data_IF_484129530941
#
_entry.id   IF_484129530941
#
_cell.length_a   1.000
_cell.length_b   1.000
_cell.length_c   1.000
_cell.angle_alpha   90.00
_cell.angle_beta   90.00
_cell.angle_gamma   90.00
#
_symmetry.space_group_name_H-M   'P 1'
#
loop_
_entity.id
_entity.type
_entity.pdbx_description
1 polymer ?
#
# COMPACT_ATOMS: atom_id res chain seq x y z
N UNK A 1 -14.91 4.53 -2.43
CA UNK A 1 -14.97 3.52 -0.89
C UNK A 1 -14.31 3.96 -0.15
N UNK A 2 -14.23 4.44 0.81
CA UNK A 2 -13.49 5.03 1.91
C UNK A 2 -13.00 4.42 2.89
N UNK A 3 -11.75 3.60 2.44
CA UNK A 3 -11.33 2.98 3.49
C UNK A 3 -10.03 3.24 4.79
N UNK A 4 -10.86 3.24 6.08
CA UNK A 4 -10.09 3.70 7.12
C UNK A 4 -8.76 3.12 7.87
N UNK A 5 -8.38 1.93 6.87
CA UNK A 5 -7.31 1.08 7.16
C UNK A 5 -5.83 1.70 6.35
N UNK A 6 -6.75 2.16 4.96
CA UNK A 6 -5.96 2.54 4.05
C UNK A 6 -6.58 4.17 3.14
N UNK A 7 -6.44 5.10 4.53
CA UNK A 7 -6.94 6.37 3.44
C UNK A 7 -6.60 6.89 2.04
N UNK A 8 -5.44 6.64 1.63
CA UNK A 8 -4.55 6.91 0.35
C UNK A 8 -5.27 6.15 -0.66
N UNK A 9 -6.09 4.75 0.10
CA UNK A 9 -6.60 4.26 -1.22
C UNK A 9 -7.74 4.47 -1.86
N UNK A 10 -8.35 5.37 -0.73
CA UNK A 10 -9.90 6.81 -1.60
C UNK A 10 -8.86 7.52 -2.79
N UNK A 11 -8.09 8.00 -3.08
CA UNK A 11 -7.08 8.70 -3.60
C UNK A 11 -6.89 8.10 -5.35
N UNK A 12 -6.48 6.62 -5.50
CA UNK A 12 -6.70 5.92 -6.02
C UNK A 12 -7.44 6.20 -7.17
N UNK A 13 -7.18 6.18 -8.63
CA UNK A 13 -7.75 5.89 -9.88
C UNK A 13 -8.43 4.45 -9.93
N UNK A 14 -9.82 4.25 -10.36
CA UNK A 14 -10.06 2.61 -10.36
C UNK A 14 -9.51 1.43 -10.86
N UNK A 15 -8.71 2.22 -12.21
CA UNK A 15 -7.18 0.92 -12.46
C UNK A 15 -5.88 0.85 -11.24
N UNK A 16 -5.91 2.02 -10.76
CA UNK A 16 -4.62 1.71 -10.02
C UNK A 16 -4.84 1.27 -8.72
N UNK A 17 -6.59 1.11 -8.14
CA UNK A 17 -7.02 0.26 -7.17
C UNK A 17 -6.97 -1.07 -7.61
N UNK A 18 -7.06 -1.05 -8.69
CA UNK A 18 -7.40 -2.56 -9.35
C UNK A 18 -6.18 -3.75 -9.57
N UNK A 19 -5.37 -2.64 -9.62
CA UNK A 19 -3.52 -3.65 -9.62
C UNK A 19 -3.34 -3.59 -8.32
N UNK A 20 -3.38 -2.55 -7.59
CA UNK A 20 -3.03 -2.99 -6.16
C UNK A 20 -4.05 -3.74 -5.95
N UNK A 21 -4.88 -4.16 -5.59
CA UNK A 21 -5.66 -5.67 -5.33
C UNK A 21 -4.82 -6.84 -5.89
N UNK A 22 -5.18 -6.85 -7.33
CA UNK A 22 -3.89 -7.76 -8.29
C UNK A 22 -2.83 -8.07 -7.22
N UNK A 23 -1.79 -6.90 -7.06
CA UNK A 23 -0.54 -7.20 -6.49
C UNK A 23 -1.02 -7.75 -5.31
N UNK A 24 -2.03 -7.69 -4.24
CA UNK A 24 -2.41 -7.85 -2.77
C UNK A 24 -2.52 -9.90 -2.66
N UNK A 25 -3.43 -9.92 -4.21
CA UNK A 25 -4.12 -11.12 -4.48
C UNK A 25 -2.49 -12.17 -4.68
N UNK A 26 -1.65 -11.40 -5.60
CA UNK A 26 -0.55 -11.94 -6.17
C UNK A 26 0.55 -12.51 -4.97
N UNK A 27 0.52 -11.35 -3.67
CA UNK A 27 1.32 -11.70 -2.43
C UNK A 27 0.69 -12.89 -1.17
N UNK A 28 -0.60 -12.77 -1.71
CA UNK A 28 -1.40 -13.69 -0.78
C UNK A 28 -0.92 -15.05 -1.02
N UNK A 29 -1.00 -15.33 -2.66
CA UNK A 29 -0.81 -16.54 -2.87
C UNK A 29 0.34 -17.48 -2.43
N UNK A 30 1.57 -16.18 -3.22
CA UNK A 30 3.02 -16.96 -3.04
C UNK A 30 3.65 -16.48 -1.09
N UNK A 31 2.88 -16.17 -0.04
CA UNK A 31 3.32 -15.94 0.50
C UNK A 31 3.63 -17.21 1.81
N UNK A 32 2.47 -18.72 1.21
CA UNK A 32 2.42 -19.72 1.52
C UNK A 32 1.93 -19.80 3.04
N UNK A 33 2.09 -18.80 3.85
CA UNK A 33 1.95 -18.38 5.29
C UNK A 33 1.49 -17.22 5.66
N UNK A 34 0.17 -17.09 6.79
CA UNK A 34 -0.39 -15.56 7.01
C UNK A 34 0.85 -14.84 7.33
N UNK A 35 1.52 -15.14 8.12
CA UNK A 35 2.46 -14.32 8.51
C UNK A 35 3.30 -13.63 7.19
N UNK A 36 3.86 -14.29 6.43
CA UNK A 36 4.82 -13.66 5.07
C UNK A 36 3.90 -12.87 4.01
N UNK A 37 2.34 -13.41 4.54
CA UNK A 37 1.83 -12.61 3.50
C UNK A 37 1.13 -10.96 3.84
N UNK A 38 1.12 -11.05 5.69
CA UNK A 38 1.24 -9.68 6.22
C UNK A 38 2.55 -8.61 5.86
N UNK A 39 3.79 -9.49 6.00
CA UNK A 39 5.12 -9.11 5.78
C UNK A 39 5.05 -8.51 3.75
N UNK A 40 3.87 -9.24 3.09
CA UNK A 40 4.18 -9.09 1.89
C UNK A 40 3.23 -7.51 1.50
N UNK A 41 2.05 -7.45 2.37
CA UNK A 41 1.13 -6.70 2.04
C UNK A 41 2.12 -5.08 2.75
N UNK A 42 2.22 -5.18 3.76
CA UNK A 42 3.06 -4.14 4.77
C UNK A 42 4.30 -3.57 3.03
N UNK A 43 5.26 -4.34 2.98
CA UNK A 43 5.72 -4.05 1.75
C UNK A 43 5.19 -3.18 0.96
N UNK A 44 3.80 -3.71 0.22
CA UNK A 44 3.28 -3.27 -0.72
C UNK A 44 2.64 -1.71 -0.26
N UNK A 45 2.22 -1.68 1.11
CA UNK A 45 1.54 -0.90 1.14
C UNK A 45 2.32 0.45 1.32
N UNK A 46 3.96 0.17 1.98
CA UNK A 46 5.25 0.96 1.78
C UNK A 46 5.43 1.61 0.87
N UNK A 47 5.21 1.19 -0.45
CA UNK A 47 5.64 1.31 -2.35
C UNK A 47 4.39 2.08 -2.12
N UNK A 48 3.17 1.79 -2.00
CA UNK A 48 1.82 2.77 -2.34
C UNK A 48 1.60 4.28 -1.29
N UNK A 49 1.94 3.74 -0.48
CA UNK A 49 2.07 5.12 0.95
C UNK A 49 2.49 6.14 0.04
N UNK A 50 1.63 7.44 -0.26
CA UNK A 50 2.24 8.93 -0.29
C UNK A 50 3.52 8.64 0.70
N UNK A 51 4.92 8.76 0.33
CA UNK A 51 5.36 9.24 1.06
C UNK A 51 4.87 10.71 1.67
N UNK A 52 5.03 10.89 3.11
CA UNK A 52 5.09 12.00 3.57
C UNK A 52 6.19 12.76 2.92
N UNK A 53 5.42 13.90 2.40
CA UNK A 53 6.84 14.99 1.97
C UNK A 53 7.56 15.32 2.73
N UNK A 54 8.27 15.00 3.59
CA UNK A 54 9.29 15.81 4.69
C UNK A 54 8.73 17.56 3.95
N UNK A 55 8.76 18.75 5.14
CA UNK A 55 8.60 19.67 4.66
C UNK A 55 10.32 20.41 4.71
N UNK A 56 10.51 20.25 2.85
CA UNK A 56 11.27 20.95 2.76
C UNK A 56 11.75 22.28 3.98
N UNK A 57 12.56 22.58 4.76
CA UNK A 57 12.36 23.97 5.23
C UNK A 57 13.25 23.59 6.65
N UNK A 58 13.96 23.04 7.44
CA UNK A 58 14.58 23.15 8.66
C UNK A 58 16.13 22.74 7.69
N UNK A 59 17.00 23.45 7.47
CA UNK A 59 18.33 23.27 7.47
C UNK A 59 18.72 23.98 8.67
N UNK A 60 20.09 23.56 9.37
CA UNK A 60 20.74 23.99 10.55
C UNK A 60 21.20 25.21 10.45
#
# INVERSE_FOLDING_TARGET
MQSSAFPWLSDLTDEQAYEFLDDVITAAQEAGTHTAFLHSLDVLVGQHAPTPALPHGVMP
#
